data_IF_029457327363
#
_entry.id   IF_029457327363
#
_cell.length_a   1.000
_cell.length_b   1.000
_cell.length_c   1.000
_cell.angle_alpha   90.00
_cell.angle_beta   90.00
_cell.angle_gamma   90.00
#
_symmetry.space_group_name_H-M   'P 1'
#
loop_
_entity.id
_entity.type
_entity.pdbx_description
1 polymer ?
#
# COMPACT_ATOMS: atom_id res chain seq x y z
N UNK A 1 29.10 -14.27 -77.00
CA UNK A 1 29.21 -15.15 -75.33
C UNK A 1 29.13 -14.35 -74.52
N UNK A 2 27.77 -13.33 -73.80
CA UNK A 2 27.84 -12.43 -72.76
C UNK A 2 27.48 -13.29 -71.46
N UNK A 3 28.95 -12.74 -70.46
CA UNK A 3 28.84 -13.12 -69.38
C UNK A 3 27.80 -12.25 -68.28
N UNK A 4 27.13 -12.79 -67.70
CA UNK A 4 26.57 -11.67 -66.92
C UNK A 4 26.76 -11.95 -65.41
N UNK A 5 27.45 -11.25 -64.44
CA UNK A 5 27.57 -11.06 -63.80
C UNK A 5 26.83 -10.93 -62.85
N UNK A 6 25.97 -11.61 -61.94
CA UNK A 6 25.19 -11.20 -61.36
C UNK A 6 25.49 -10.24 -59.63
N UNK A 7 25.43 -9.60 -59.36
CA UNK A 7 25.12 -8.52 -58.20
C UNK A 7 24.47 -9.20 -56.98
N UNK A 8 25.44 -9.53 -56.45
CA UNK A 8 25.09 -9.93 -54.78
C UNK A 8 24.72 -8.86 -53.86
N UNK A 9 23.44 -8.17 -53.75
CA UNK A 9 23.13 -7.21 -53.11
C UNK A 9 23.17 -7.59 -51.66
N UNK A 10 24.09 -7.30 -50.62
CA UNK A 10 24.03 -7.36 -49.25
C UNK A 10 22.69 -7.19 -49.00
N UNK A 11 22.16 -7.72 -48.01
CA UNK A 11 21.17 -7.13 -47.12
C UNK A 11 21.92 -6.25 -46.09
N UNK A 12 21.54 -5.07 -45.57
CA UNK A 12 21.73 -4.28 -44.62
C UNK A 12 20.94 -4.52 -43.21
N UNK A 13 21.73 -5.13 -41.96
CA UNK A 13 21.25 -5.71 -40.84
C UNK A 13 20.34 -3.98 -40.58
N UNK A 14 18.90 -4.40 -40.38
CA UNK A 14 18.43 -3.47 -39.59
C UNK A 14 19.46 -3.02 -38.03
N UNK A 15 19.05 -1.31 -37.89
CA UNK A 15 19.32 -0.59 -37.04
C UNK A 15 19.22 -1.65 -35.71
N UNK A 16 20.12 -1.50 -34.92
CA UNK A 16 19.64 -1.93 -33.31
C UNK A 16 19.08 -0.98 -32.93
N UNK A 17 17.96 -1.02 -32.30
CA UNK A 17 16.56 -0.56 -31.95
C UNK A 17 17.26 -0.38 -30.13
N UNK A 18 17.68 1.15 -30.19
CA UNK A 18 17.99 0.97 -28.49
C UNK A 18 16.79 1.92 -28.19
N UNK A 19 16.07 0.27 -27.50
CA UNK A 19 14.99 0.65 -26.63
C UNK A 19 15.33 1.01 -25.33
N UNK A 20 15.88 2.35 -25.12
CA UNK A 20 16.00 3.34 -23.81
C UNK A 20 14.60 3.18 -23.25
N UNK A 21 13.98 2.05 -22.80
CA UNK A 21 12.70 2.26 -21.99
C UNK A 21 13.39 2.94 -20.53
N UNK A 22 12.93 4.33 -20.57
CA UNK A 22 12.72 5.09 -19.52
C UNK A 22 11.63 4.77 -18.81
N UNK A 23 11.54 3.27 -18.21
CA UNK A 23 10.96 2.79 -16.77
C UNK A 23 10.77 4.16 -16.38
N UNK A 24 9.90 5.43 -16.45
CA UNK A 24 9.94 6.14 -15.52
C UNK A 24 9.48 5.88 -14.27
N UNK A 25 10.22 5.46 -12.89
CA UNK A 25 9.93 5.65 -11.87
C UNK A 25 8.13 5.86 -11.06
N UNK A 26 7.58 5.12 -11.10
CA UNK A 26 6.52 5.98 -10.55
C UNK A 26 6.82 6.73 -9.63
N UNK A 27 5.84 7.91 -9.11
CA UNK A 27 5.79 8.85 -8.47
C UNK A 27 6.05 8.20 -6.82
N UNK A 28 7.08 8.50 -5.87
CA UNK A 28 7.20 7.79 -4.61
C UNK A 28 5.87 8.50 -4.14
N UNK A 29 4.84 8.21 -4.04
CA UNK A 29 4.07 8.42 -2.90
C UNK A 29 4.68 8.84 -1.19
N UNK A 30 4.49 9.76 -1.28
CA UNK A 30 4.60 10.50 0.28
C UNK A 30 3.34 10.87 0.84
N UNK A 31 2.61 10.26 2.27
CA UNK A 31 2.06 10.71 2.65
C UNK A 31 2.21 12.56 3.54
N UNK A 32 1.28 13.41 3.24
CA UNK A 32 1.13 14.34 3.40
C UNK A 32 1.21 14.03 5.23
N UNK A 33 1.52 15.59 5.75
CA UNK A 33 0.79 15.94 7.34
C UNK A 33 -0.64 15.46 7.34
N UNK A 34 -1.62 15.78 6.79
CA UNK A 34 -2.87 15.68 6.64
C UNK A 34 -3.39 13.91 6.57
N UNK A 35 -2.87 13.47 5.94
CA UNK A 35 -2.90 11.79 5.64
C UNK A 35 -2.08 11.03 6.81
N UNK A 36 -1.34 11.53 7.56
CA UNK A 36 -0.97 10.90 8.64
C UNK A 36 -2.23 11.02 9.42
N UNK A 37 -2.04 9.84 10.85
CA UNK A 37 -3.06 10.03 11.98
C UNK A 37 -2.33 9.55 13.01
N UNK A 38 -2.10 9.90 14.19
CA UNK A 38 -1.41 9.67 15.63
C UNK A 38 -2.19 8.44 16.02
N UNK A 39 -1.53 7.31 16.88
CA UNK A 39 -2.18 6.47 17.46
C UNK A 39 -2.93 6.91 18.89
N UNK A 40 -2.98 7.56 19.25
CA UNK A 40 -3.89 8.44 20.21
C UNK A 40 -5.06 8.67 19.77
N UNK A 41 -4.66 9.65 18.51
CA UNK A 41 -6.13 10.27 17.79
C UNK A 41 -6.78 8.53 17.10
N UNK A 42 -6.44 8.09 17.07
CA UNK A 42 -7.20 6.90 15.90
C UNK A 42 -7.73 6.14 17.63
N UNK A 43 -6.92 5.79 18.85
CA UNK A 43 -7.64 5.41 19.65
C UNK A 43 -8.83 5.64 20.45
N UNK A 44 -8.93 7.19 19.97
CA UNK A 44 -9.88 7.93 20.82
C UNK A 44 -11.46 7.61 19.61
N UNK A 45 -11.08 7.69 18.29
CA UNK A 45 -11.70 8.07 17.70
C UNK A 45 -12.56 6.88 17.49
N UNK A 46 -12.03 5.14 17.74
CA UNK A 46 -12.33 3.94 17.44
C UNK A 46 -13.26 3.46 19.05
N UNK A 47 -12.78 4.40 20.30
CA UNK A 47 -13.54 4.92 21.42
C UNK A 47 -14.89 5.54 21.11
N UNK A 48 -15.18 6.06 19.89
CA UNK A 48 -16.19 7.00 19.80
C UNK A 48 -17.60 5.88 19.41
N UNK A 49 -18.48 6.21 20.07
CA UNK A 49 -20.00 5.31 20.01
C UNK A 49 -20.76 5.78 18.91
N UNK A 50 -20.76 7.24 18.82
CA UNK A 50 -21.40 8.17 17.91
C UNK A 50 -21.74 7.82 16.39
N UNK A 51 -20.69 6.63 15.65
CA UNK A 51 -21.15 6.12 14.57
C UNK A 51 -20.53 6.53 13.55
N UNK A 52 -19.04 7.28 13.80
CA UNK A 52 -18.44 7.52 13.09
C UNK A 52 -16.87 7.00 12.98
N UNK A 53 -16.72 5.95 13.07
CA UNK A 53 -15.86 4.84 13.33
C UNK A 53 -15.09 4.89 12.28
N UNK A 54 -13.91 4.88 12.31
CA UNK A 54 -12.98 4.80 10.76
C UNK A 54 -12.72 3.31 10.88
N UNK A 55 -12.80 2.97 9.34
CA UNK A 55 -12.47 1.27 8.79
C UNK A 55 -10.75 0.95 9.03
N UNK A 56 -10.60 0.13 9.67
CA UNK A 56 -9.07 0.49 10.34
C UNK A 56 -8.54 -1.01 9.40
N UNK A 57 -7.77 -1.34 8.50
CA UNK A 57 -7.16 -2.14 7.37
C UNK A 57 -5.92 -2.40 7.81
N UNK A 58 -5.44 -3.50 7.97
CA UNK A 58 -3.85 -4.22 8.28
C UNK A 58 -3.78 -4.40 6.88
N UNK A 59 -2.49 -4.10 6.19
CA UNK A 59 -1.68 -4.71 4.66
C UNK A 59 -0.17 -5.22 5.24
N UNK A 60 -0.58 -5.42 6.40
CA UNK A 60 1.30 -6.47 6.34
C UNK A 60 0.83 -7.75 6.30
N UNK A 61 1.82 -8.75 6.82
CA UNK A 61 1.50 -10.24 6.94
C UNK A 61 0.81 -10.62 7.82
N UNK A 62 0.04 -11.95 7.30
CA UNK A 62 -0.97 -12.49 8.58
C UNK A 62 -0.36 -13.03 9.97
N UNK A 63 0.64 -13.47 9.66
CA UNK A 63 1.63 -13.75 11.06
C UNK A 63 1.96 -12.35 12.30
N UNK A 64 1.91 -11.15 11.62
CA UNK A 64 1.80 -10.14 12.34
C UNK A 64 0.46 -9.40 12.73
N UNK A 65 -0.36 -9.54 12.21
CA UNK A 65 -1.89 -9.90 12.55
C UNK A 65 -2.34 -10.12 13.37
N UNK A 66 -1.77 -11.99 13.45
CA UNK A 66 -2.30 -12.67 14.79
C UNK A 66 -1.51 -12.31 15.97
N UNK A 67 -0.05 -12.27 15.91
CA UNK A 67 0.38 -11.65 16.96
C UNK A 67 -0.18 -10.81 18.24
N UNK A 68 -0.69 -9.36 17.14
CA UNK A 68 -0.81 -8.39 17.58
C UNK A 68 -1.51 -7.43 16.96
N UNK A 69 -2.75 -7.10 16.21
CA UNK A 69 -3.08 -5.70 16.14
C UNK A 69 -4.56 -5.32 16.29
N UNK A 70 -4.66 -4.11 16.08
CA UNK A 70 -5.43 -2.80 16.32
C UNK A 70 -7.03 -3.35 16.77
N UNK A 71 -7.64 -3.48 17.94
CA UNK A 71 -9.16 -3.81 18.14
C UNK A 71 -9.99 -3.47 17.05
N UNK A 72 -10.58 -4.63 16.34
CA UNK A 72 -11.35 -3.96 14.94
C UNK A 72 -11.06 -3.82 13.92
N UNK A 73 -9.76 -4.02 13.95
CA UNK A 73 -9.13 -3.86 12.70
C UNK A 73 -9.30 -5.21 11.97
N UNK A 74 -9.23 -4.82 10.18
CA UNK A 74 -9.84 -6.40 9.55
C UNK A 74 -8.33 -6.50 8.80
N UNK A 75 -8.02 -7.65 8.63
CA UNK A 75 -7.00 -8.09 7.91
C UNK A 75 -7.28 -8.16 6.48
N UNK A 76 -5.73 -7.51 5.47
CA UNK A 76 -6.35 -7.34 4.32
C UNK A 76 -5.05 -8.34 3.37
N UNK A 77 -3.89 -8.19 3.84
CA UNK A 77 -2.70 -9.55 3.38
C UNK A 77 -1.96 -8.20 2.90
N UNK A 78 -0.75 -8.82 2.46
CA UNK A 78 0.19 -7.29 2.86
C UNK A 78 0.31 -7.28 1.26
N UNK A 79 0.46 -5.66 0.87
CA UNK A 79 0.01 -4.87 0.20
C UNK A 79 1.46 -4.58 -0.85
N UNK A 80 2.06 -5.18 -0.26
CA UNK A 80 3.36 -5.32 -1.25
C UNK A 80 3.60 -6.95 -2.64
N UNK A 81 2.17 -7.37 -2.28
CA UNK A 81 2.15 -8.55 -3.12
C UNK A 81 0.87 -8.17 -4.30
N UNK A 82 0.35 -8.90 -5.48
CA UNK A 82 -0.57 -8.64 -6.50
C UNK A 82 -1.80 -9.00 -5.55
N UNK A 83 -1.56 -9.44 -4.77
CA UNK A 83 -2.99 -10.69 -4.05
C UNK A 83 -3.39 -9.51 -2.91
N UNK A 84 -2.51 -8.98 -2.40
CA UNK A 84 -2.95 -8.23 -0.93
C UNK A 84 -3.25 -7.00 -1.33
N UNK A 85 -2.58 -6.52 -2.62
CA UNK A 85 -3.12 -5.11 -3.31
C UNK A 85 -4.50 -5.54 -4.01
N UNK A 86 -4.76 -6.68 -4.58
CA UNK A 86 -6.17 -6.95 -5.30
C UNK A 86 -7.87 -6.89 -3.95
N UNK A 87 -6.68 -7.55 -2.65
CA UNK A 87 -7.74 -7.36 -1.53
C UNK A 87 -8.23 -6.21 -1.23
N UNK A 88 -7.04 -5.48 -1.06
CA UNK A 88 -7.10 -4.02 -0.63
C UNK A 88 -8.40 -3.34 -1.61
N UNK A 89 -7.60 -3.63 -2.98
CA UNK A 89 -8.65 -2.45 -3.93
C UNK A 89 -10.42 -3.16 -3.92
N UNK A 90 -10.56 -3.78 -3.53
CA UNK A 90 -12.10 -4.65 -2.79
C UNK A 90 -12.47 -4.16 -1.87
N UNK A 91 -11.44 -3.83 -0.62
CA UNK A 91 -11.93 -3.60 0.20
C UNK A 91 -12.20 -1.90 0.38
N UNK A 92 -11.39 -1.14 -0.33
CA UNK A 92 -11.15 -0.26 -0.15
C UNK A 92 -13.00 0.65 -1.06
N UNK A 93 -13.10 -0.12 -2.37
CA UNK A 93 -14.57 0.24 -3.09
C UNK A 93 -15.77 -0.37 -2.50
N UNK A 94 -15.55 -1.11 -1.22
CA UNK A 94 -16.54 -1.83 -0.78
C UNK A 94 -16.81 -0.62 0.72
N UNK A 95 -15.89 0.21 1.03
CA UNK A 95 -16.38 1.17 2.07
C UNK A 95 -16.82 2.60 1.48
N UNK A 96 -17.95 2.88 2.10
CA UNK A 96 -19.15 4.23 1.54
C UNK A 96 -17.67 5.47 1.17
N UNK A 97 -17.95 6.14 -0.01
CA UNK A 97 -17.22 7.55 -0.01
C UNK A 97 -17.49 8.18 1.38
N UNK A 98 -16.64 8.88 1.84
CA UNK A 98 -16.67 9.50 2.55
C UNK A 98 -16.52 8.92 4.19
N UNK A 99 -16.37 7.44 4.11
CA UNK A 99 -15.82 6.86 5.46
C UNK A 99 -14.25 6.86 5.81
N UNK A 100 -13.94 6.91 6.96
CA UNK A 100 -12.77 7.43 7.52
C UNK A 100 -12.22 6.21 7.24
N UNK A 101 -11.09 5.92 6.78
CA UNK A 101 -10.33 4.29 6.14
C UNK A 101 -8.72 4.76 6.74
N UNK A 102 -8.16 4.14 7.66
CA UNK A 102 -6.86 3.93 8.54
C UNK A 102 -6.03 2.48 7.95
N UNK A 103 -4.84 3.10 7.02
CA UNK A 103 -4.69 2.51 6.74
C UNK A 103 -3.05 1.94 7.81
N UNK A 104 -2.64 0.25 7.97
CA UNK A 104 -1.36 -0.08 9.41
C UNK A 104 -0.52 -1.01 8.65
N UNK A 105 0.36 -1.29 8.79
CA UNK A 105 1.10 -2.26 8.64
C UNK A 105 1.66 -2.82 9.82
N UNK A 106 2.39 -1.90 10.52
CA UNK A 106 2.97 -2.01 11.66
C UNK A 106 4.27 -3.08 12.22
N UNK A 107 5.11 -3.73 10.52
CA UNK A 107 5.97 -4.41 11.19
C UNK A 107 7.67 -3.46 10.99
N UNK A 108 7.50 -2.14 10.77
CA UNK A 108 8.60 -1.14 10.68
C UNK A 108 7.90 -0.19 10.56
N UNK A 109 8.97 0.99 10.64
CA UNK A 109 8.41 2.29 10.26
C UNK A 109 8.25 2.19 9.19
N UNK A 110 6.40 2.98 9.13
CA UNK A 110 6.26 3.34 8.24
C UNK A 110 6.60 3.89 6.79
N UNK A 111 7.59 4.77 7.36
CA UNK A 111 8.56 5.45 6.07
C UNK A 111 9.40 4.10 4.95
N UNK A 112 9.55 3.24 5.97
CA UNK A 112 10.57 2.26 5.42
C UNK A 112 9.20 0.66 5.14
N UNK A 113 8.21 1.19 5.24
CA UNK A 113 7.46 0.10 5.06
C UNK A 113 7.26 -0.61 3.80
N UNK A 114 7.26 -1.51 2.98
CA UNK A 114 7.72 -2.13 1.94
C UNK A 114 5.56 -1.91 1.62
N UNK A 115 4.77 -2.59 2.43
CA UNK A 115 3.40 -2.66 2.41
C UNK A 115 2.57 -0.93 2.13
N UNK A 116 3.25 0.13 3.23
CA UNK A 116 2.18 1.23 3.12
C UNK A 116 2.32 2.05 1.86
N UNK A 117 3.62 1.98 0.83
CA UNK A 117 3.62 2.68 -0.29
C UNK A 117 2.67 2.38 -1.34
N UNK A 118 2.65 0.89 -1.82
CA UNK A 118 1.49 0.68 -2.67
C UNK A 118 0.48 0.61 -2.20
N UNK A 119 -0.18 0.27 -0.85
CA UNK A 119 -1.40 0.41 -0.65
C UNK A 119 -1.89 2.10 -0.49
N UNK A 120 -1.03 3.10 -0.17
CA UNK A 120 -1.42 4.62 -0.33
C UNK A 120 -1.56 5.00 -2.00
N UNK A 121 -0.76 4.47 -2.56
CA UNK A 121 -0.57 4.85 -4.53
C UNK A 121 -2.15 3.94 -4.30
N UNK A 122 -2.24 3.20 -4.42
CA UNK A 122 -3.39 2.49 -4.52
C UNK A 122 -4.76 3.11 -3.88
N UNK A 123 -5.02 3.81 -3.06
CA UNK A 123 -6.20 4.25 -2.43
C UNK A 123 -6.25 5.67 -3.42
N UNK A 124 -5.12 6.46 -3.80
CA UNK A 124 -4.65 7.41 -4.67
C UNK A 124 -5.75 6.90 -5.93
N UNK A 125 -5.06 6.48 -6.61
CA UNK A 125 -5.66 5.76 -7.83
C UNK A 125 -6.78 5.47 -7.87
N UNK A 126 -7.84 5.46 -6.51
CA UNK A 126 -9.09 5.06 -6.21
C UNK A 126 -9.67 5.95 -6.43
N UNK A 127 -9.37 7.59 -6.07
CA UNK A 127 -9.74 8.48 -5.90
C UNK A 127 -10.21 9.03 -4.32
N UNK A 128 -9.82 8.01 -3.48
CA UNK A 128 -9.65 7.75 -2.01
C UNK A 128 -9.35 8.79 -0.99
N UNK A 129 -9.41 10.49 -0.97
CA UNK A 129 -9.14 11.38 -0.45
C UNK A 129 -9.37 10.94 1.16
N UNK A 130 -10.47 10.05 1.63
CA UNK A 130 -10.87 10.05 3.28
C UNK A 130 -9.69 8.64 3.27
N UNK A 131 -8.68 7.77 2.74
CA UNK A 131 -7.52 7.40 3.19
C UNK A 131 -6.48 8.38 4.11
N UNK A 132 -6.18 7.67 5.39
CA UNK A 132 -4.94 7.92 6.56
C UNK A 132 -4.18 6.91 6.43
N UNK A 133 -3.17 7.13 6.68
CA UNK A 133 -1.69 6.32 7.33
C UNK A 133 -1.99 6.59 9.33
N UNK A 134 -2.04 5.30 9.63
CA UNK A 134 -1.33 5.28 11.11
C UNK A 134 0.05 5.45 11.32
N UNK A 135 0.58 7.05 11.83
CA UNK A 135 1.70 6.85 12.14
C UNK A 135 2.69 6.25 13.22
N UNK A 136 2.97 5.37 12.94
CA UNK A 136 3.91 4.18 13.11
C UNK A 136 5.91 4.96 13.12
N UNK A 137 6.34 5.49 13.79
CA UNK A 137 7.20 5.82 13.73
C UNK A 137 8.78 4.68 13.83
N UNK A 138 8.08 3.98 15.06
CA UNK A 138 9.03 2.35 14.97
C UNK A 138 8.48 1.16 14.62
N UNK A 139 7.53 1.27 15.20
CA UNK A 139 6.75 -0.19 14.94
C UNK A 139 4.94 -0.22 15.93
N UNK A 140 4.30 -0.99 15.37
CA UNK A 140 2.84 -1.39 16.26
C UNK A 140 3.39 -1.81 17.76
N UNK A 141 4.21 -2.50 17.81
CA UNK A 141 4.38 -3.47 19.29
C UNK A 141 5.02 -2.06 20.09
N UNK A 142 5.50 -1.02 19.13
CA UNK A 142 6.25 0.12 20.70
C UNK A 142 4.99 1.01 20.55
N UNK A 143 4.55 1.74 18.70
CA UNK A 143 3.89 2.86 19.11
C UNK A 143 2.26 2.51 19.30
N UNK A 144 2.04 1.79 19.57
CA UNK A 144 0.36 1.26 19.63
C UNK A 144 0.37 0.00 21.27
N UNK A 145 0.97 -0.79 20.91
CA UNK A 145 0.72 -1.91 22.22
C UNK A 145 1.44 -1.74 23.14
N UNK A 146 2.59 -1.68 23.53
CA UNK A 146 2.98 -0.79 25.01
C UNK A 146 2.47 0.32 25.53
N UNK A 147 2.09 0.81 24.61
CA UNK A 147 0.92 2.42 24.80
C UNK A 147 0.04 1.93 25.27
N UNK A 148 -0.37 0.84 25.68
CA UNK A 148 -1.75 -0.22 26.49
C UNK A 148 -2.73 0.46 25.78
N UNK A 149 -2.96 0.73 24.35
CA UNK A 149 -3.97 0.56 23.32
C UNK A 149 -4.76 -0.18 22.81
N UNK A 150 -5.63 -0.19 22.76
CA UNK A 150 -6.38 -1.00 22.54
C UNK A 150 -6.10 -2.22 21.69
N UNK A 151 -5.70 -3.58 22.15
CA UNK A 151 -5.13 -4.63 21.03
C UNK A 151 -5.72 -5.58 20.89
N UNK A 152 -5.81 -6.59 19.83
CA UNK A 152 -6.27 -8.09 20.07
C UNK A 152 -5.63 -8.97 19.56
N UNK A 153 -5.68 -9.88 19.66
CA UNK A 153 -4.67 -11.43 19.39
C UNK A 153 -5.70 -12.39 18.53
N UNK A 154 -4.97 -13.19 17.32
CA UNK A 154 -5.38 -14.56 16.81
C UNK A 154 -6.33 -13.54 15.88
N UNK A 155 -6.85 -14.77 15.27
CA UNK A 155 -7.59 -14.43 13.80
C UNK A 155 -8.90 -14.02 14.09
N UNK A 156 -9.59 -12.94 13.28
CA UNK A 156 -10.79 -12.77 13.05
C UNK A 156 -11.84 -13.86 12.49
#
# INVERSE_FOLDING_TARGET
MAVMVARLTEAEPPPAGTDTGSEALAPIVTPTAAQLIEPADLARLLSDTSGRRPEVLHVGFPILFRSGHITGSRHIGPASTPEGLQTLKQALRGVPQGQSIVLYCGCCPWADCPNVRPALQLAEELGRDDVKLLHLPRNLQHDWIEQGLPTSRGEQ
#
